data_IF_066585166525
#
_entry.id   IF_066585166525
#
_cell.length_a   1.000
_cell.length_b   1.000
_cell.length_c   1.000
_cell.angle_alpha   90.00
_cell.angle_beta   90.00
_cell.angle_gamma   90.00
#
_symmetry.space_group_name_H-M   'P 1'
#
loop_
_entity.id
_entity.type
_entity.pdbx_description
1 polymer ?
#
# COMPACT_ATOMS: atom_id res chain seq x y z
N UNK A 1 19.27 10.77 19.75
CA UNK A 1 18.38 10.42 18.08
C UNK A 1 17.45 9.84 18.59
N UNK A 2 16.65 9.28 17.99
CA UNK A 2 15.62 8.40 18.06
C UNK A 2 16.33 7.13 18.43
N UNK A 3 15.62 6.72 19.35
CA UNK A 3 16.67 5.08 19.85
C UNK A 3 16.08 4.44 18.49
N UNK A 4 16.88 3.89 17.39
CA UNK A 4 16.35 2.98 16.48
C UNK A 4 16.51 1.16 16.72
N UNK A 5 15.09 1.19 17.65
CA UNK A 5 15.98 -0.05 18.06
C UNK A 5 14.59 -0.88 17.03
N UNK A 6 14.50 -2.36 17.33
CA UNK A 6 13.97 -3.30 16.17
C UNK A 6 12.97 -2.90 15.64
N UNK A 7 12.38 -2.81 16.45
CA UNK A 7 11.29 -2.01 15.90
C UNK A 7 10.80 -0.54 15.29
N UNK A 8 12.06 0.31 15.22
CA UNK A 8 11.97 1.35 14.05
C UNK A 8 12.68 0.63 12.96
N UNK A 9 13.44 -0.44 12.71
CA UNK A 9 14.01 -0.95 10.90
C UNK A 9 12.78 -2.07 10.95
N UNK A 10 12.45 -2.98 11.48
CA UNK A 10 11.18 -3.15 10.91
C UNK A 10 9.92 -2.21 10.76
N UNK A 11 9.60 -1.72 10.97
CA UNK A 11 8.68 -0.94 10.21
C UNK A 11 9.65 0.20 9.37
N UNK A 12 10.78 0.63 8.69
CA UNK A 12 11.22 1.41 7.91
C UNK A 12 12.09 0.21 6.47
N UNK A 13 12.60 -0.47 6.78
CA UNK A 13 12.69 -1.38 5.75
C UNK A 13 12.11 -1.94 4.84
N UNK A 14 10.37 -2.41 5.28
CA UNK A 14 9.38 -2.64 4.59
C UNK A 14 9.12 -1.44 3.82
N UNK A 15 8.66 -0.61 5.05
CA UNK A 15 8.09 0.90 4.38
C UNK A 15 9.07 1.18 2.95
N UNK A 16 10.53 1.37 3.18
CA UNK A 16 10.98 1.69 2.30
C UNK A 16 10.64 0.49 0.76
N UNK A 17 10.85 -0.51 1.31
CA UNK A 17 10.64 -1.34 -0.27
C UNK A 17 9.38 -1.27 -0.43
N UNK A 18 8.22 -1.22 0.15
CA UNK A 18 6.60 -0.75 -0.34
C UNK A 18 6.65 0.24 -0.99
N UNK A 19 7.71 1.40 -0.29
CA UNK A 19 7.28 2.66 -1.27
C UNK A 19 7.99 2.33 -3.00
N UNK A 20 8.81 1.41 -3.18
CA UNK A 20 9.57 1.30 -4.32
C UNK A 20 9.09 0.86 -5.02
N UNK A 21 8.03 -0.40 -4.73
CA UNK A 21 6.97 -1.14 -5.36
C UNK A 21 5.87 -0.35 -5.73
N UNK A 22 5.23 0.47 -4.64
CA UNK A 22 4.58 1.57 -5.41
C UNK A 22 4.60 2.35 -6.02
N UNK A 23 5.88 3.04 -6.66
CA UNK A 23 6.42 4.22 -7.31
C UNK A 23 6.43 2.91 -8.72
N UNK A 24 6.72 1.85 -8.60
CA UNK A 24 7.05 0.68 -10.22
C UNK A 24 5.55 0.33 -10.51
N UNK A 25 4.90 -0.21 -9.16
CA UNK A 25 3.18 -0.49 -9.80
C UNK A 25 1.94 0.34 -10.11
N UNK A 26 2.24 1.37 -9.48
CA UNK A 26 1.55 2.19 -9.16
C UNK A 26 1.58 3.59 -9.87
N UNK A 27 2.50 4.15 -9.99
CA UNK A 27 3.06 5.29 -10.43
C UNK A 27 3.08 5.00 -11.80
N UNK A 28 3.56 4.42 -12.29
CA UNK A 28 3.63 4.01 -13.76
C UNK A 28 2.47 4.22 -14.62
N UNK A 29 1.52 2.54 -14.14
CA UNK A 29 -0.04 2.72 -14.84
C UNK A 29 -0.44 3.96 -14.43
N UNK A 30 -0.48 4.83 -13.51
CA UNK A 30 -1.28 6.27 -13.45
C UNK A 30 -0.57 6.74 -14.90
N UNK A 31 0.34 7.14 -15.10
CA UNK A 31 0.38 7.48 -16.63
C UNK A 31 0.25 6.81 -17.94
N UNK A 32 0.11 5.70 -17.75
CA UNK A 32 0.07 4.23 -18.86
C UNK A 32 -0.44 3.20 -17.93
N UNK A 33 -1.69 2.61 -18.38
CA UNK A 33 -1.93 1.80 -17.67
C UNK A 33 -1.78 0.11 -18.68
N UNK A 34 -1.63 0.43 -19.71
CA UNK A 34 -1.36 -0.60 -20.68
C UNK A 34 -0.08 -1.41 -20.40
N UNK A 35 1.03 0.03 -20.37
CA UNK A 35 2.72 -0.18 -19.48
C UNK A 35 2.20 -0.95 -18.20
N UNK A 36 1.14 -0.44 -17.27
CA UNK A 36 1.20 -1.16 -16.18
C UNK A 36 0.83 -3.15 -16.28
N UNK A 37 0.11 -3.47 -17.64
CA UNK A 37 -0.49 -4.73 -18.33
C UNK A 37 1.09 -5.23 -18.31
N UNK A 38 2.04 -4.68 -18.83
CA UNK A 38 2.72 -5.03 -20.26
C UNK A 38 3.87 -5.57 -18.64
N UNK A 39 3.92 -4.50 -17.92
CA UNK A 39 4.80 -4.94 -16.81
C UNK A 39 4.51 -6.01 -15.66
N UNK A 40 3.12 -6.29 -15.88
CA UNK A 40 2.43 -7.74 -15.06
C UNK A 40 2.19 -6.60 -13.80
N UNK A 41 2.06 -5.93 -13.50
CA UNK A 41 1.41 -4.94 -12.28
C UNK A 41 0.14 -4.71 -12.22
N UNK A 42 -0.94 -4.66 -13.28
CA UNK A 42 -2.13 -4.18 -13.65
C UNK A 42 -2.47 -5.62 -14.49
N UNK A 43 -4.01 -5.47 -14.57
CA UNK A 43 -4.63 -6.84 -15.09
C UNK A 43 -5.22 -6.32 -16.26
N UNK A 44 -5.35 -6.72 -17.16
CA UNK A 44 -5.82 -5.98 -18.76
C UNK A 44 -7.34 -6.29 -18.21
N UNK A 45 -8.04 -5.71 -18.83
CA UNK A 45 -9.91 -5.41 -19.47
C UNK A 45 -10.15 -6.45 -19.53
N UNK A 46 -9.53 -7.28 -20.35
CA UNK A 46 -9.56 -8.70 -20.61
C UNK A 46 -10.27 -9.78 -19.65
N UNK A 47 -9.57 -9.46 -18.62
CA UNK A 47 -9.37 -10.38 -17.22
C UNK A 47 -10.95 -9.55 -16.35
N UNK A 48 -10.72 -8.56 -16.28
CA UNK A 48 -11.53 -7.59 -15.11
C UNK A 48 -12.74 -6.93 -15.92
N UNK A 49 -13.04 -6.81 -16.79
CA UNK A 49 -13.56 -5.57 -17.67
C UNK A 49 -12.95 -4.18 -18.21
N UNK A 50 -14.03 -3.69 -18.77
CA UNK A 50 -13.51 -1.78 -19.25
C UNK A 50 -13.19 -1.69 -17.64
N UNK A 51 -14.55 -1.83 -17.15
CA UNK A 51 -15.11 -1.40 -15.50
C UNK A 51 -14.24 -1.47 -14.46
N UNK A 52 -13.64 -2.60 -14.49
CA UNK A 52 -12.41 -2.91 -13.51
C UNK A 52 -11.34 -2.26 -14.05
N UNK A 53 -11.01 -2.37 -15.08
CA UNK A 53 -9.64 -1.67 -15.48
C UNK A 53 -9.23 -0.52 -15.01
N UNK A 54 -10.90 0.39 -15.10
CA UNK A 54 -10.86 1.60 -15.03
C UNK A 54 -10.53 2.24 -13.30
N UNK A 55 -11.35 0.98 -12.83
CA UNK A 55 -11.18 0.97 -11.11
C UNK A 55 -9.79 0.55 -10.53
N UNK A 56 -8.74 0.06 -11.41
CA UNK A 56 -7.23 -0.21 -10.71
C UNK A 56 -6.70 0.90 -11.30
N UNK A 57 -6.91 1.46 -12.64
CA UNK A 57 -6.52 2.77 -12.72
C UNK A 57 -6.82 3.98 -11.47
N UNK A 58 -7.59 3.82 -11.27
CA UNK A 58 -8.39 4.66 -10.45
C UNK A 58 -7.22 4.91 -8.92
N UNK A 59 -7.51 3.40 -8.59
CA UNK A 59 -6.09 3.07 -7.40
C UNK A 59 -4.90 3.46 -7.29
N UNK A 60 -4.57 3.49 -8.82
CA UNK A 60 -2.89 3.44 -9.23
C UNK A 60 -2.93 4.99 -8.92
N UNK A 61 -3.79 5.92 -9.90
CA UNK A 61 -4.03 7.82 -9.72
C UNK A 61 -3.89 8.20 -8.04
N UNK A 62 -4.91 7.39 -7.30
CA UNK A 62 -5.11 7.87 -5.61
C UNK A 62 -3.57 7.42 -5.13
N UNK A 63 -3.02 6.33 -5.24
CA UNK A 63 -1.63 6.21 -4.85
C UNK A 63 -0.53 7.25 -5.36
N UNK A 64 -0.39 7.44 -6.98
CA UNK A 64 0.67 8.34 -6.97
C UNK A 64 0.06 9.78 -6.23
N UNK A 65 -1.13 10.41 -5.94
CA UNK A 65 -1.20 11.30 -5.85
C UNK A 65 -1.11 11.61 -4.50
N UNK A 66 -2.11 10.67 -3.51
CA UNK A 66 -2.11 10.76 -2.23
C UNK A 66 -1.15 9.64 -1.76
N UNK A 67 -1.09 8.43 -1.58
CA UNK A 67 -0.75 7.36 -1.15
C UNK A 67 0.84 7.42 -0.81
N UNK A 68 1.36 7.32 -1.89
CA UNK A 68 3.01 7.55 -2.38
C UNK A 68 3.69 8.64 -2.10
N UNK A 69 3.51 10.39 -2.01
CA UNK A 69 3.76 11.05 -1.33
C UNK A 69 3.54 11.20 0.16
N UNK A 70 2.75 10.55 1.02
CA UNK A 70 2.26 10.24 2.45
C UNK A 70 3.06 9.63 2.86
N UNK A 71 3.44 8.19 2.26
CA UNK A 71 4.97 7.15 2.88
C UNK A 71 5.53 7.68 2.75
N UNK A 72 5.98 8.42 1.87
CA UNK A 72 7.33 8.46 1.55
C UNK A 72 7.78 9.99 2.72
N UNK A 73 7.00 11.03 2.77
CA UNK A 73 6.95 11.74 3.48
C UNK A 73 6.94 11.07 5.23
N UNK A 74 6.13 10.42 5.45
CA UNK A 74 6.02 9.60 6.54
C UNK A 74 7.06 8.84 6.77
N UNK A 75 7.91 8.44 5.97
CA UNK A 75 9.49 7.49 6.34
C UNK A 75 10.41 8.29 6.64
N UNK A 76 10.20 9.34 5.91
CA UNK A 76 11.48 10.46 5.69
C UNK A 76 11.53 11.16 6.93
N UNK A 77 10.10 11.59 7.61
CA UNK A 77 10.00 12.51 8.79
C UNK A 77 10.38 11.54 9.88
N UNK A 78 9.74 10.09 10.25
CA UNK A 78 9.57 9.40 11.13
C UNK A 78 11.05 9.16 11.57
N UNK A 79 11.85 8.32 10.32
CA UNK A 79 13.17 8.40 10.31
C UNK A 79 13.94 9.46 10.75
N UNK A 80 13.93 10.71 10.63
CA UNK A 80 14.47 11.80 10.89
C UNK A 80 14.04 12.46 12.62
N UNK A 81 13.06 11.47 13.29
CA UNK A 81 12.70 11.80 14.60
C UNK A 81 11.72 12.86 14.74
N UNK A 82 11.14 13.20 13.75
CA UNK A 82 10.08 14.75 13.40
C UNK A 82 8.69 14.26 14.04
N UNK A 83 8.16 14.59 14.81
CA UNK A 83 6.85 14.65 15.05
C UNK A 83 5.24 14.60 14.34
N UNK A 84 5.85 15.35 13.22
CA UNK A 84 4.93 15.13 11.93
C UNK A 84 4.77 14.22 11.28
N UNK A 85 6.24 13.22 11.27
CA UNK A 85 6.63 12.28 10.63
C UNK A 85 5.88 10.75 10.44
N UNK A 86 5.52 10.92 12.07
CA UNK A 86 4.94 10.04 12.89
C UNK A 86 3.28 9.82 12.44
N UNK A 87 2.97 11.01 12.66
CA UNK A 87 1.71 11.54 12.10
C UNK A 87 1.34 10.96 10.66
N UNK A 88 2.10 11.65 9.79
CA UNK A 88 1.95 11.27 8.45
C UNK A 88 2.24 9.82 8.32
N UNK A 89 2.85 9.45 8.67
CA UNK A 89 3.17 7.78 8.59
C UNK A 89 1.95 7.02 8.63
N UNK A 90 1.67 7.08 10.42
CA UNK A 90 0.51 6.95 10.56
C UNK A 90 -0.93 6.46 9.52
N UNK A 91 -0.86 7.87 8.98
CA UNK A 91 -1.65 8.01 7.59
C UNK A 91 -1.61 6.98 6.83
N UNK A 92 0.01 7.27 6.23
CA UNK A 92 -0.14 6.60 5.80
C UNK A 92 -0.35 4.65 5.34
N UNK A 93 0.40 4.26 7.14
CA UNK A 93 -0.19 3.14 7.05
C UNK A 93 -1.89 2.96 7.31
N UNK A 94 -2.70 3.19 7.89
CA UNK A 94 -3.93 3.10 7.49
C UNK A 94 -4.60 2.80 6.31
N UNK A 95 -3.91 3.37 5.69
CA UNK A 95 -4.15 3.59 3.78
C UNK A 95 -3.86 2.13 3.39
N UNK A 96 -2.17 1.50 3.84
CA UNK A 96 -1.53 -0.11 3.95
C UNK A 96 -2.55 -0.53 4.32
N UNK A 97 -3.23 -0.22 5.40
CA UNK A 97 -4.11 -1.80 6.10
C UNK A 97 -5.65 -1.77 5.43
N UNK A 98 -6.36 -0.29 4.74
CA UNK A 98 -7.60 -0.11 4.19
C UNK A 98 -7.14 -1.30 2.85
N UNK A 99 -6.31 -0.55 1.73
CA UNK A 99 -6.49 -1.01 0.47
C UNK A 99 -6.32 -2.51 0.31
N UNK A 100 -5.65 -3.62 1.17
CA UNK A 100 -5.34 -5.04 0.51
C UNK A 100 -6.46 -5.41 1.22
N UNK A 101 -7.68 -5.16 2.33
CA UNK A 101 -8.78 -5.81 2.58
C UNK A 101 -9.42 -5.29 1.26
N UNK A 102 -9.72 -3.94 0.47
CA UNK A 102 -10.50 -3.67 -0.41
C UNK A 102 -10.42 -4.67 -1.97
N UNK A 103 -8.88 -4.83 -1.77
CA UNK A 103 -8.55 -5.64 -3.13
C UNK A 103 -8.86 -6.79 -2.64
N UNK A 104 -9.30 -7.43 -1.51
CA UNK A 104 -9.56 -9.02 -1.00
C UNK A 104 -10.92 -8.96 -1.43
N UNK A 105 -11.97 -7.73 -0.71
CA UNK A 105 -13.42 -8.03 -0.93
C UNK A 105 -13.73 -8.05 -2.17
N UNK A 106 -12.78 -7.33 -3.11
CA UNK A 106 -12.97 -6.84 -4.54
C UNK A 106 -13.26 -8.25 -5.13
N UNK A 107 -12.00 -9.27 -5.11
CA UNK A 107 -11.51 -10.29 -5.50
C UNK A 107 -12.89 -11.37 -5.12
N UNK A 108 -12.97 -11.62 -3.90
CA UNK A 108 -14.21 -11.88 -3.50
C UNK A 108 -15.49 -12.17 -4.11
N UNK A 109 -15.94 -10.87 -4.20
CA UNK A 109 -17.15 -10.18 -3.99
C UNK A 109 -17.26 -10.26 -6.62
N UNK A 110 -16.28 -10.49 -6.63
CA UNK A 110 -16.18 -10.64 -8.42
C UNK A 110 -15.96 -12.18 -8.27
N UNK A 111 -15.83 -12.95 -7.94
CA UNK A 111 -15.62 -14.27 -8.56
C UNK A 111 -16.86 -14.84 -9.09
N UNK A 112 -17.13 -15.39 -10.33
CA UNK A 112 -17.86 -15.90 -10.91
C UNK A 112 -18.87 -14.47 -12.33
N UNK A 113 -18.25 -13.30 -11.54
CA UNK A 113 -19.42 -12.26 -12.35
C UNK A 113 -18.68 -12.48 -13.90
N UNK A 114 -19.59 -12.07 -14.90
CA UNK A 114 -19.35 -12.41 -16.49
C UNK A 114 -18.23 -11.38 -16.90
N UNK A 115 -17.20 -11.46 -17.93
CA UNK A 115 -16.05 -10.87 -17.77
C UNK A 115 -14.65 -10.55 -16.39
N UNK A 116 -15.02 -11.55 -15.53
CA UNK A 116 -13.90 -11.26 -14.32
C UNK A 116 -13.18 -12.55 -14.68
N UNK A 117 -11.91 -12.84 -14.91
CA UNK A 117 -11.20 -13.98 -14.80
C UNK A 117 -9.53 -13.85 -14.05
N UNK A 118 -9.30 -13.57 -12.81
CA UNK A 118 -8.22 -13.31 -12.15
C UNK A 118 -6.80 -14.57 -12.63
N UNK A 119 -7.28 -15.83 -12.91
CA UNK A 119 -6.75 -16.72 -13.19
C UNK A 119 -6.08 -17.40 -11.83
N UNK A 120 -5.17 -17.15 -11.25
CA UNK A 120 -4.28 -17.10 -10.28
C UNK A 120 -4.66 -16.15 -9.03
N UNK A 121 -5.29 -16.87 -7.44
CA UNK A 121 -5.29 -15.42 -7.22
C UNK A 121 -4.36 -15.40 -5.61
N UNK A 122 -2.91 -16.55 -5.62
CA UNK A 122 -2.28 -16.76 -4.31
C UNK A 122 -1.50 -15.43 -4.07
N UNK A 123 -1.11 -14.85 -4.98
CA UNK A 123 -0.30 -13.43 -4.75
C UNK A 123 -1.25 -12.94 -3.90
N UNK A 124 -2.69 -12.78 -4.19
CA UNK A 124 -3.94 -11.37 -3.66
C UNK A 124 -3.90 -12.42 -1.72
N UNK A 125 -4.31 -13.84 -1.87
CA UNK A 125 -4.41 -14.56 -0.45
C UNK A 125 -3.05 -14.41 0.06
N UNK A 126 -1.93 -14.21 -0.24
CA UNK A 126 -0.84 -14.41 0.54
C UNK A 126 -0.53 -12.98 0.72
N UNK A 127 0.06 -12.19 -0.10
CA UNK A 127 0.71 -10.54 -0.17
C UNK A 127 0.09 -9.68 0.86
N UNK A 128 -1.15 -9.73 0.17
CA UNK A 128 -2.24 -8.36 0.86
C UNK A 128 -2.12 -8.59 2.33
N UNK A 129 -3.05 -10.11 3.07
CA UNK A 129 -2.88 -10.02 4.63
C UNK A 129 -1.61 -10.08 5.46
N UNK A 130 -0.44 -9.72 4.78
CA UNK A 130 0.53 -10.35 5.43
C UNK A 130 1.43 -8.55 4.97
N UNK A 131 0.77 -8.07 4.50
CA UNK A 131 0.88 -6.37 4.42
C UNK A 131 0.17 -5.93 5.12
N UNK A 132 -1.21 -6.14 5.31
CA UNK A 132 -1.85 -5.54 6.31
C UNK A 132 -1.45 -5.65 7.31
N UNK A 133 -1.05 -7.34 7.92
CA UNK A 133 -0.76 -7.32 9.57
C UNK A 133 0.68 -6.73 9.85
N UNK A 134 1.60 -6.43 8.91
CA UNK A 134 2.52 -5.74 8.74
C UNK A 134 1.94 -4.11 9.20
N UNK A 135 1.40 -3.28 8.44
CA UNK A 135 0.99 -2.02 8.66
C UNK A 135 0.48 -2.46 9.93
N UNK A 136 -0.80 -2.99 10.78
CA UNK A 136 -1.41 -2.62 11.95
C UNK A 136 -0.77 -2.98 12.79
N UNK A 137 0.46 -3.46 12.60
CA UNK A 137 1.79 -3.46 13.95
C UNK A 137 2.57 -2.31 13.97
N UNK A 138 2.69 -1.82 12.89
CA UNK A 138 3.61 -0.24 12.34
C UNK A 138 2.50 0.07 13.02
N UNK A 139 1.58 0.49 12.64
CA UNK A 139 0.22 1.86 13.40
C UNK A 139 0.39 1.66 14.88
N UNK A 140 0.25 0.58 15.43
CA UNK A 140 0.68 0.24 16.89
C UNK A 140 1.90 0.74 17.35
N UNK A 141 2.86 0.08 16.79
CA UNK A 141 3.90 0.54 17.31
C UNK A 141 4.17 2.22 17.31
N UNK A 142 3.93 3.14 16.27
CA UNK A 142 4.09 3.84 15.70
C UNK A 142 3.34 4.79 16.90
N UNK A 143 2.09 4.43 17.53
CA UNK A 143 0.97 4.92 18.16
C UNK A 143 1.16 5.04 19.57
N UNK A 144 2.35 3.78 19.56
CA UNK A 144 2.80 3.50 21.68
C UNK A 144 4.44 4.74 21.60
N UNK A 145 4.58 4.95 20.79
CA UNK A 145 5.81 5.71 20.56
C UNK A 145 5.44 7.18 20.90
N UNK A 146 3.88 7.69 20.55
CA UNK A 146 3.35 8.99 20.68
C UNK A 146 2.76 9.06 22.85
N UNK A 147 2.74 7.82 22.97
CA UNK A 147 2.54 7.70 24.59
C UNK A 147 3.51 8.15 25.42
N UNK A 148 4.75 7.27 24.89
CA UNK A 148 6.17 7.48 25.69
C UNK A 148 7.21 8.65 25.66
N UNK A 149 6.20 9.46 24.87
CA UNK A 149 6.70 10.97 24.90
C UNK A 149 6.23 12.34 25.33
N UNK A 150 5.17 11.71 26.07
CA UNK A 150 4.11 13.02 26.76
C UNK A 150 4.49 12.42 28.44
N UNK A 151 5.23 11.71 28.80
CA UNK A 151 5.04 11.27 30.04
C UNK A 151 6.26 11.73 30.22
#
# INVERSE_FOLDING_TARGET
MPNRDTGFWLLQVPGWLLLAYLVYAQALPAFDYELGVAMGTQEPAAKITDVGAAFWYGFALGDLVIYIPLLLAGLIGSGCGRAWGRAVLAAALGITIYWPVVSLAVVVAARGAAGWNLGDETAYWSVLPLIAVWATWGLWYVARQGKNRNQ
#
